data_IF_560052724734
#
_entry.id   IF_560052724734
#
_cell.length_a   1.000
_cell.length_b   1.000
_cell.length_c   1.000
_cell.angle_alpha   90.00
_cell.angle_beta   90.00
_cell.angle_gamma   90.00
#
_symmetry.space_group_name_H-M   'P 1'
#
loop_
_entity.id
_entity.type
_entity.pdbx_description
1 polymer ?
#
# COMPACT_ATOMS: atom_id res chain seq x y z
N UNK A 1 -57.16 12.31 8.16
CA UNK A 1 -56.32 13.06 9.83
C UNK A 1 -54.89 12.19 10.26
N UNK A 2 -54.14 13.15 9.66
CA UNK A 2 -52.47 11.95 10.25
C UNK A 2 -52.42 10.63 10.41
N UNK A 3 -51.06 10.25 8.87
CA UNK A 3 -49.75 11.05 8.37
C UNK A 3 -48.95 10.64 9.68
N UNK A 4 -48.41 9.38 9.51
CA UNK A 4 -47.20 8.65 10.03
C UNK A 4 -45.72 9.73 9.54
N UNK A 5 -45.43 10.23 11.08
CA UNK A 5 -43.61 10.75 10.67
C UNK A 5 -42.94 9.85 11.65
N UNK A 6 -41.56 9.42 11.46
CA UNK A 6 -41.16 9.14 12.31
C UNK A 6 -40.13 9.93 12.95
N UNK A 7 -40.49 9.56 14.76
CA UNK A 7 -39.66 10.15 15.86
C UNK A 7 -38.00 10.38 15.18
N UNK A 8 -37.49 11.46 14.39
CA UNK A 8 -36.59 12.59 15.02
C UNK A 8 -36.60 12.69 16.48
N UNK A 9 -35.48 12.33 17.12
CA UNK A 9 -34.42 12.83 18.01
C UNK A 9 -34.99 12.40 19.44
N UNK A 10 -33.13 11.95 19.55
CA UNK A 10 -32.36 11.95 20.75
C UNK A 10 -30.98 11.95 20.40
N UNK A 11 -30.20 12.52 20.06
CA UNK A 11 -28.53 13.17 20.70
C UNK A 11 -28.87 13.09 21.59
N UNK A 12 -27.31 12.80 21.90
CA UNK A 12 -26.56 13.12 23.28
C UNK A 12 -26.62 12.05 24.33
N UNK A 13 -25.83 10.95 24.63
CA UNK A 13 -24.96 10.70 25.65
C UNK A 13 -23.88 9.75 25.06
N UNK A 14 -22.37 10.28 24.82
CA UNK A 14 -21.39 9.08 24.71
C UNK A 14 -20.51 10.25 24.29
N UNK A 15 -20.08 10.96 24.94
CA UNK A 15 -18.62 11.79 24.44
C UNK A 15 -17.27 11.05 24.26
N UNK A 16 -17.01 10.06 23.78
CA UNK A 16 -15.92 9.53 23.07
C UNK A 16 -14.98 10.49 22.19
N UNK A 17 -13.79 10.82 23.38
CA UNK A 17 -12.79 11.75 22.88
C UNK A 17 -12.55 11.40 21.15
N UNK A 18 -12.70 12.48 20.04
CA UNK A 18 -12.56 12.35 19.34
C UNK A 18 -10.88 12.33 19.21
N UNK A 19 -10.43 11.78 18.92
CA UNK A 19 -8.81 11.03 18.40
C UNK A 19 -8.14 12.21 18.18
N UNK A 20 -7.43 12.95 18.99
CA UNK A 20 -6.68 13.90 17.85
C UNK A 20 -6.04 13.60 17.03
N UNK A 21 -6.36 13.82 15.81
CA UNK A 21 -5.62 13.84 14.37
C UNK A 21 -4.57 14.87 14.63
N UNK A 22 -3.08 14.09 14.78
CA UNK A 22 -2.24 15.08 14.24
C UNK A 22 -1.68 14.78 12.74
N UNK A 23 -2.77 15.84 12.00
CA UNK A 23 -2.30 15.87 11.16
C UNK A 23 -0.64 15.69 10.63
N UNK A 24 0.10 14.97 9.32
CA UNK A 24 0.78 14.97 8.43
C UNK A 24 1.74 16.41 8.82
N UNK A 25 3.03 16.29 9.90
CA UNK A 25 3.68 17.54 9.61
C UNK A 25 5.07 17.02 9.07
N UNK A 26 5.56 17.47 7.71
CA UNK A 26 6.74 16.90 6.90
C UNK A 26 7.62 18.66 7.49
N UNK A 27 8.76 18.14 7.62
CA UNK A 27 9.76 18.58 8.47
C UNK A 27 11.19 18.85 7.66
N UNK A 28 11.56 19.62 6.15
CA UNK A 28 12.41 19.60 5.66
C UNK A 28 13.76 19.86 6.42
N UNK A 29 15.04 18.90 6.62
CA UNK A 29 16.16 18.98 6.82
C UNK A 29 17.55 19.51 6.45
N UNK A 30 16.80 19.87 5.11
CA UNK A 30 17.86 20.59 3.89
C UNK A 30 18.58 19.67 3.18
N UNK A 31 19.56 19.95 2.97
CA UNK A 31 20.94 18.84 2.77
C UNK A 31 20.60 17.49 3.16
N UNK A 32 19.96 17.49 3.88
CA UNK A 32 20.53 16.25 5.27
C UNK A 32 18.71 14.98 4.80
N UNK A 33 18.20 15.58 4.01
CA UNK A 33 16.40 15.02 3.79
C UNK A 33 14.94 15.53 4.53
N UNK A 34 14.55 14.34 5.08
CA UNK A 34 12.83 14.98 5.35
C UNK A 34 12.60 14.29 6.54
N UNK A 35 11.82 14.62 7.95
CA UNK A 35 11.58 13.87 8.31
C UNK A 35 9.74 14.22 8.46
N UNK A 36 8.99 13.22 8.55
CA UNK A 36 7.62 13.43 8.58
C UNK A 36 7.21 12.88 10.09
N UNK A 37 6.19 13.65 10.52
CA UNK A 37 5.49 13.23 11.98
C UNK A 37 4.12 13.34 11.99
N UNK A 38 3.36 12.06 12.02
CA UNK A 38 1.70 12.39 12.21
C UNK A 38 1.46 10.99 11.69
N UNK A 39 0.17 11.23 11.50
CA UNK A 39 -0.64 9.83 10.99
C UNK A 39 -0.16 9.71 9.44
N UNK A 40 0.63 9.13 9.10
CA UNK A 40 1.57 8.74 7.82
C UNK A 40 1.26 7.31 7.93
N UNK A 41 1.10 7.02 6.08
CA UNK A 41 1.66 5.47 6.07
C UNK A 41 3.11 5.16 6.14
N UNK A 42 3.36 3.99 6.10
CA UNK A 42 4.67 3.43 6.18
C UNK A 42 5.78 3.97 5.39
N UNK A 43 7.09 3.91 5.65
CA UNK A 43 8.29 4.09 4.53
C UNK A 43 7.70 2.66 3.42
N UNK A 44 7.89 1.54 4.02
CA UNK A 44 7.81 0.54 3.11
C UNK A 44 6.37 0.69 1.87
N UNK A 45 5.61 1.49 2.63
CA UNK A 45 4.18 1.47 1.64
C UNK A 45 4.39 2.44 0.91
N UNK A 46 5.24 3.31 1.32
CA UNK A 46 5.51 4.69 0.16
C UNK A 46 6.97 4.59 -0.82
N UNK A 47 8.27 4.28 -0.30
CA UNK A 47 9.09 3.95 -1.07
C UNK A 47 9.33 2.40 -1.91
N UNK A 48 8.85 1.24 -1.07
CA UNK A 48 8.69 0.44 -2.06
C UNK A 48 7.93 0.38 -3.23
N UNK A 49 8.46 -0.39 -4.18
CA UNK A 49 7.89 -0.43 -5.70
C UNK A 49 7.37 -2.07 -5.73
N UNK A 50 6.43 -2.30 -5.77
CA UNK A 50 5.69 -3.69 -5.99
C UNK A 50 5.11 -4.05 -7.32
N UNK A 51 4.38 -3.16 -8.39
CA UNK A 51 3.79 -3.22 -9.05
C UNK A 51 3.76 -1.55 -9.88
N UNK A 52 3.84 -1.86 -11.35
CA UNK A 52 3.40 -0.67 -12.33
C UNK A 52 1.57 -0.26 -11.99
N UNK A 53 0.84 -1.04 -11.80
CA UNK A 53 -0.40 -0.99 -11.78
C UNK A 53 -0.91 -0.36 -10.55
N UNK A 54 -1.67 0.66 -9.69
CA UNK A 54 -2.09 1.11 -8.76
C UNK A 54 -3.81 1.59 -8.86
N UNK A 55 -4.19 1.37 -9.84
CA UNK A 55 -5.59 1.88 -10.00
C UNK A 55 -6.74 0.73 -10.57
N UNK A 56 -6.35 -0.61 -9.82
CA UNK A 56 -7.45 -1.62 -10.59
C UNK A 56 -8.16 -2.07 -9.37
N UNK A 57 -8.83 -2.51 -9.79
CA UNK A 57 -10.01 -3.02 -8.82
C UNK A 57 -9.33 -3.21 -7.29
N UNK A 58 -8.49 -4.39 -7.13
CA UNK A 58 -7.60 -4.68 -6.12
C UNK A 58 -6.83 -3.78 -5.58
N UNK A 59 -6.57 -3.89 -4.50
CA UNK A 59 -5.59 -2.72 -3.75
C UNK A 59 -4.23 -3.50 -3.46
N UNK A 60 -3.17 -3.17 -3.45
CA UNK A 60 -1.63 -4.20 -3.87
C UNK A 60 -1.83 -5.02 -1.92
N UNK A 61 -1.91 -6.32 -2.97
CA UNK A 61 -1.78 -7.35 -1.72
C UNK A 61 -0.53 -7.37 -0.91
N UNK A 62 0.67 -7.17 -1.61
CA UNK A 62 1.74 -6.44 -0.92
C UNK A 62 1.81 -5.81 0.17
N UNK A 63 0.66 -5.01 0.75
CA UNK A 63 0.26 -3.93 1.55
C UNK A 63 -1.19 -4.17 2.30
N UNK A 64 -1.50 -5.39 1.86
CA UNK A 64 -3.09 -5.85 2.78
C UNK A 64 -2.87 -6.55 3.93
N UNK A 65 -3.53 -6.04 4.89
CA UNK A 65 -3.39 -6.47 6.47
C UNK A 65 -1.95 -6.29 7.26
N UNK A 66 -1.59 -5.37 6.83
CA UNK A 66 0.44 -5.07 7.41
C UNK A 66 0.50 -3.94 8.48
N UNK A 67 -1.12 -4.53 9.23
CA UNK A 67 -1.30 -3.26 10.44
C UNK A 67 0.00 -1.88 10.64
N UNK A 68 0.83 -1.86 11.40
CA UNK A 68 1.96 -0.51 11.66
C UNK A 68 2.86 -0.34 10.96
N UNK A 69 3.18 -2.26 9.94
CA UNK A 69 3.71 -1.53 9.00
C UNK A 69 3.33 -1.26 7.00
N UNK A 70 2.04 -0.59 7.29
CA UNK A 70 1.32 -0.28 6.07
C UNK A 70 0.86 0.69 6.35
N UNK A 71 -0.69 0.44 6.93
CA UNK A 71 -1.46 1.62 7.04
C UNK A 71 -1.45 3.06 7.36
N UNK A 72 -2.24 3.91 7.87
CA UNK A 72 -1.44 4.94 8.55
C UNK A 72 -1.35 4.93 9.54
N UNK A 73 -0.63 5.24 10.36
CA UNK A 73 -0.68 5.27 11.95
C UNK A 73 -0.06 6.55 12.22
N UNK A 74 0.64 6.93 14.02
CA UNK A 74 1.21 8.07 14.39
C UNK A 74 2.60 7.42 14.21
N UNK A 75 3.46 8.42 13.42
CA UNK A 75 5.00 7.43 13.02
C UNK A 75 5.53 9.15 12.76
N UNK A 76 6.91 8.29 13.38
CA UNK A 76 7.97 9.28 12.54
C UNK A 76 8.92 8.47 11.91
N UNK A 77 8.95 9.12 10.34
CA UNK A 77 9.80 8.62 9.06
C UNK A 77 10.44 9.88 8.99
N UNK A 78 11.63 9.50 9.01
CA UNK A 78 13.14 10.11 8.45
C UNK A 78 12.99 9.63 6.83
N UNK A 79 12.93 10.39 5.64
CA UNK A 79 14.01 10.37 4.31
C UNK A 79 15.52 11.00 4.02
N UNK A 80 16.08 10.17 3.62
CA UNK A 80 17.68 10.81 3.20
C UNK A 80 17.17 11.59 1.95
N UNK A 81 18.47 12.26 1.85
CA UNK A 81 18.39 12.93 0.25
C UNK A 81 18.65 12.07 -0.75
N UNK A 82 17.89 11.88 -2.25
CA UNK A 82 18.75 11.14 -3.30
C UNK A 82 20.19 11.39 -3.07
N UNK A 83 21.17 10.00 -2.94
CA UNK A 83 22.93 10.54 -3.46
C UNK A 83 22.96 8.97 -4.67
N UNK A 84 22.90 9.36 -5.51
CA UNK A 84 23.59 8.52 -6.76
C UNK A 84 22.21 7.54 -6.89
N UNK A 85 21.51 7.62 -7.22
CA UNK A 85 20.23 6.84 -7.39
C UNK A 85 19.17 6.33 -5.73
N UNK A 86 20.47 6.30 -4.63
CA UNK A 86 19.72 5.88 -3.25
C UNK A 86 19.30 6.85 -2.63
N UNK A 87 18.18 6.47 -1.56
CA UNK A 87 17.56 6.79 -1.04
C UNK A 87 16.90 5.60 0.45
N UNK A 88 17.37 6.12 0.91
CA UNK A 88 16.25 5.90 3.17
C UNK A 88 15.63 6.26 3.32
N UNK A 89 14.62 5.24 3.55
CA UNK A 89 13.54 5.23 4.59
C UNK A 89 13.67 5.02 5.77
N UNK A 90 13.71 5.82 6.84
CA UNK A 90 13.72 5.03 8.25
C UNK A 90 12.51 5.38 9.37
N UNK A 91 11.40 4.62 9.69
CA UNK A 91 10.21 4.73 10.24
C UNK A 91 10.16 4.12 11.27
N UNK A 92 9.71 4.17 12.39
CA UNK A 92 9.36 4.37 13.65
C UNK A 92 8.13 4.72 14.12
N UNK A 93 6.71 3.66 14.36
CA UNK A 93 5.59 3.69 14.96
C UNK A 93 5.43 3.30 16.50
N UNK A 94 4.93 4.25 17.08
CA UNK A 94 4.54 3.77 18.59
C UNK A 94 3.20 3.27 18.47
N UNK A 95 2.28 1.81 18.70
CA UNK A 95 1.39 1.32 18.47
C UNK A 95 0.48 1.74 19.74
N UNK A 96 -0.58 2.01 19.43
CA UNK A 96 -1.25 2.79 20.50
C UNK A 96 -2.19 1.35 21.00
N UNK A 97 -2.38 1.45 22.36
CA UNK A 97 -2.95 0.77 22.80
C UNK A 97 -4.53 1.50 22.66
N UNK A 98 -5.71 0.78 23.24
CA UNK A 98 -7.15 1.27 23.15
C UNK A 98 -7.67 2.19 24.12
N UNK A 99 -6.84 2.19 25.78
CA UNK A 99 -7.22 3.01 26.30
C UNK A 99 -5.52 4.08 26.83
N UNK A 100 -5.78 5.44 26.93
CA UNK A 100 -4.66 6.71 27.37
C UNK A 100 -3.78 6.22 28.27
N UNK A 101 -4.11 5.17 29.06
CA UNK A 101 -2.80 4.86 30.32
C UNK A 101 -1.25 4.49 29.06
N UNK A 102 -0.57 5.60 29.97
CA UNK A 102 1.10 4.84 29.49
C UNK A 102 1.50 3.39 29.86
N UNK A 103 0.99 2.31 29.43
CA UNK A 103 1.65 1.21 29.51
C UNK A 103 2.65 1.35 29.30
N UNK A 104 4.33 1.11 30.35
CA UNK A 104 5.48 0.85 29.72
C UNK A 104 5.61 -0.27 28.96
N UNK A 105 4.59 -1.57 28.55
CA UNK A 105 4.96 -2.23 27.03
C UNK A 105 4.39 -1.29 26.25
N UNK A 106 4.37 -0.11 25.72
CA UNK A 106 4.10 0.57 24.70
C UNK A 106 4.64 0.12 23.63
N UNK A 107 3.88 -0.21 22.74
CA UNK A 107 4.42 -1.04 21.36
C UNK A 107 5.03 -0.08 20.65
N UNK A 108 6.37 -0.96 20.01
CA UNK A 108 7.03 -0.21 18.94
C UNK A 108 7.72 -0.91 17.50
N UNK A 109 7.19 -0.08 16.39
CA UNK A 109 7.92 -0.70 15.25
C UNK A 109 8.97 -0.06 14.65
N UNK A 110 9.92 -0.62 14.01
CA UNK A 110 10.95 0.06 13.23
C UNK A 110 11.38 -0.48 12.24
N UNK A 111 11.11 0.26 11.23
CA UNK A 111 11.45 -0.13 9.61
C UNK A 111 12.94 0.85 9.09
N UNK A 112 12.99 -0.57 7.89
CA UNK A 112 13.89 0.75 7.12
C UNK A 112 13.75 -0.20 5.91
N UNK A 113 14.20 0.83 5.07
CA UNK A 113 13.47 0.81 3.30
C UNK A 113 14.77 1.33 2.61
N UNK A 114 14.94 0.89 1.67
CA UNK A 114 16.22 0.93 0.75
C UNK A 114 15.53 1.33 -0.70
N UNK A 115 15.53 2.30 -1.33
CA UNK A 115 15.32 2.42 -2.82
C UNK A 115 16.42 2.55 -3.83
N UNK A 116 16.52 2.11 -5.03
CA UNK A 116 17.46 2.45 -5.79
C UNK A 116 17.03 2.89 -7.50
N UNK A 117 17.22 3.73 -7.97
CA UNK A 117 17.08 4.46 -9.08
C UNK A 117 18.07 4.56 -9.67
N UNK A 118 18.34 3.73 -10.79
CA UNK A 118 18.76 3.58 -11.81
C UNK A 118 18.57 3.97 -13.53
N UNK A 119 19.39 3.95 -14.52
CA UNK A 119 19.52 3.48 -15.74
C UNK A 119 20.47 2.46 -16.27
N UNK A 120 19.75 1.66 -17.12
CA UNK A 120 20.68 0.64 -17.93
C UNK A 120 20.36 0.78 -19.75
N UNK A 121 21.18 1.93 -20.10
CA UNK A 121 20.84 2.10 -21.53
C UNK A 121 19.33 2.69 -21.38
N UNK A 122 18.71 2.09 -22.64
CA UNK A 122 16.79 2.50 -22.76
C UNK A 122 16.04 2.20 -21.48
N UNK A 123 16.85 1.30 -21.02
CA UNK A 123 16.10 0.52 -19.21
C UNK A 123 15.69 1.90 -18.13
N UNK A 124 14.80 2.00 -17.33
CA UNK A 124 14.74 2.67 -16.48
C UNK A 124 14.74 1.44 -15.18
N UNK A 125 15.59 1.55 -14.21
CA UNK A 125 15.55 0.85 -12.72
C UNK A 125 15.01 0.70 -11.98
N UNK A 126 14.07 -0.06 -10.85
CA UNK A 126 13.80 0.60 -9.52
C UNK A 126 13.99 0.03 -8.66
N UNK A 127 14.49 -0.50 -8.03
CA UNK A 127 14.90 -1.45 -7.48
C UNK A 127 14.50 -1.48 -5.51
N UNK A 128 14.29 -1.39 -5.08
CA UNK A 128 13.77 -1.66 -3.63
C UNK A 128 13.92 -2.95 -2.67
N UNK A 129 13.97 -2.69 -0.91
CA UNK A 129 14.08 -3.83 0.03
C UNK A 129 13.87 -2.87 1.15
N UNK A 130 13.26 -3.52 1.76
CA UNK A 130 12.71 -3.23 3.18
C UNK A 130 12.57 -4.18 4.30
N UNK A 131 12.98 -3.53 5.40
CA UNK A 131 12.71 -4.53 6.51
C UNK A 131 12.22 -3.79 7.96
N UNK A 132 11.65 -4.57 8.50
CA UNK A 132 11.18 -4.35 9.88
C UNK A 132 11.09 -4.85 10.93
N UNK A 133 10.69 -4.63 12.51
CA UNK A 133 10.36 -5.45 13.53
C UNK A 133 9.43 -4.58 14.38
N UNK A 134 8.89 -5.69 15.03
CA UNK A 134 7.90 -5.20 15.83
C UNK A 134 8.65 -5.54 17.51
N UNK A 135 8.32 -4.86 18.52
CA UNK A 135 8.68 -5.59 19.90
C UNK A 135 7.71 -6.10 20.75
N UNK A 136 7.39 -7.38 20.97
CA UNK A 136 6.78 -8.35 21.22
C UNK A 136 5.36 -7.95 20.73
N UNK A 137 4.46 -8.97 20.09
CA UNK A 137 2.92 -8.76 19.93
C UNK A 137 2.58 -9.52 21.08
N UNK A 138 1.28 -9.04 21.52
CA UNK A 138 -0.11 -10.21 22.15
C UNK A 138 -1.01 -9.73 21.60
N UNK A 139 -1.30 -9.40 20.51
CA UNK A 139 -1.78 -9.03 19.37
C UNK A 139 -1.86 -9.72 18.01
N UNK A 140 -2.43 -10.66 17.96
CA UNK A 140 -2.21 -11.29 16.72
C UNK A 140 -2.25 -10.87 15.37
N UNK A 141 -2.84 -9.50 15.22
CA UNK A 141 -2.87 -8.67 13.68
C UNK A 141 -1.74 -8.19 13.11
N UNK A 142 -0.40 -8.20 14.57
CA UNK A 142 0.45 -6.94 13.93
C UNK A 142 2.09 -8.51 13.62
N UNK A 143 2.39 -8.35 12.20
CA UNK A 143 3.51 -8.94 12.57
C UNK A 143 5.03 -8.77 13.52
N UNK A 144 5.80 -10.13 14.11
CA UNK A 144 6.92 -9.46 14.71
C UNK A 144 7.81 -9.02 13.82
N UNK A 145 7.98 -9.45 11.96
CA UNK A 145 8.86 -9.26 11.40
C UNK A 145 8.16 -8.89 10.33
N UNK A 146 9.02 -8.18 9.18
CA UNK A 146 7.98 -8.38 8.16
C UNK A 146 9.48 -7.80 6.84
N UNK A 147 9.68 -8.11 5.65
CA UNK A 147 10.74 -7.72 5.25
C UNK A 147 9.89 -7.93 3.30
N UNK A 148 10.70 -6.55 2.94
CA UNK A 148 9.34 -6.64 1.32
C UNK A 148 10.72 -6.35 0.64
N UNK A 149 10.41 -6.59 -1.07
CA UNK A 149 11.31 -6.36 -1.76
C UNK A 149 10.54 -6.07 -3.48
N UNK A 150 11.13 -5.45 -3.83
CA UNK A 150 10.17 -5.16 -5.09
C UNK A 150 11.18 -4.32 -6.36
N UNK A 151 11.17 -4.27 -7.92
CA UNK A 151 11.73 -3.95 -8.96
C UNK A 151 10.77 -3.70 -9.98
N UNK A 152 10.81 -2.74 -10.48
CA UNK A 152 10.61 -2.14 -11.32
C UNK A 152 11.49 -2.14 -12.91
N UNK A 153 10.94 -2.01 -13.93
CA UNK A 153 11.84 -2.11 -15.28
C UNK A 153 11.29 -1.35 -16.55
N UNK A 154 11.57 -0.50 -16.41
CA UNK A 154 10.84 0.61 -17.39
C UNK A 154 11.23 0.58 -19.02
N UNK A 155 11.35 0.85 -19.77
CA UNK A 155 11.50 0.59 -21.22
C UNK A 155 9.81 1.68 -22.14
N UNK A 156 10.41 2.17 -23.17
CA UNK A 156 9.88 2.81 -24.01
C UNK A 156 8.33 2.50 -24.28
N UNK A 157 6.84 2.92 -23.94
CA UNK A 157 6.06 2.28 -23.86
C UNK A 157 5.61 0.71 -23.07
N UNK A 158 6.52 0.54 -22.03
CA UNK A 158 6.26 -0.79 -21.57
C UNK A 158 6.92 -0.69 -20.19
N UNK A 159 6.46 -0.83 -18.81
CA UNK A 159 6.73 -1.39 -17.44
C UNK A 159 6.56 -2.97 -16.94
N UNK A 160 7.74 -3.42 -16.32
CA UNK A 160 7.17 -4.78 -15.62
C UNK A 160 7.77 -4.17 -14.07
N UNK A 161 6.99 -4.45 -12.92
CA UNK A 161 7.55 -5.00 -12.07
C UNK A 161 6.99 -6.02 -11.17
N UNK A 162 7.77 -6.34 -10.24
CA UNK A 162 7.37 -7.47 -8.75
C UNK A 162 7.38 -7.26 -7.49
N UNK A 163 7.26 -7.62 -6.82
CA UNK A 163 6.86 -7.57 -5.49
C UNK A 163 6.81 -8.64 -4.43
N UNK A 164 7.57 -8.94 -3.43
CA UNK A 164 7.48 -10.11 -2.85
C UNK A 164 6.96 -9.39 -1.50
N UNK A 165 7.03 -10.01 -0.44
CA UNK A 165 6.55 -9.79 0.83
C UNK A 165 6.42 -10.81 2.01
N UNK A 166 7.42 -11.08 2.88
CA UNK A 166 6.91 -11.86 3.75
C UNK A 166 6.70 -11.23 5.02
N UNK A 167 6.00 -11.77 6.25
CA UNK A 167 5.30 -11.61 7.46
C UNK A 167 5.38 -12.59 8.36
N UNK A 168 6.32 -12.97 9.45
CA UNK A 168 6.23 -13.72 10.19
C UNK A 168 5.28 -12.87 11.80
N UNK A 169 3.95 -13.51 11.93
CA UNK A 169 2.98 -13.22 12.96
C UNK A 169 3.52 -13.58 14.19
N UNK A 170 2.63 -14.06 15.28
CA UNK A 170 3.37 -14.32 16.56
C UNK A 170 3.05 -16.24 16.82
N UNK A 171 2.45 -16.25 16.00
CA UNK A 171 1.82 -17.27 15.75
C UNK A 171 2.90 -18.59 14.42
N UNK A 172 3.99 -17.96 14.32
CA UNK A 172 4.57 -18.69 13.83
C UNK A 172 4.15 -18.94 12.26
N UNK A 173 2.92 -18.69 11.49
CA UNK A 173 2.82 -18.68 10.47
C UNK A 173 3.25 -18.09 9.29
N UNK A 174 3.92 -18.06 8.53
CA UNK A 174 4.70 -16.77 8.03
C UNK A 174 3.72 -16.87 6.37
N UNK A 175 3.56 -15.38 6.93
CA UNK A 175 2.61 -14.99 5.30
C UNK A 175 3.40 -14.67 4.33
N UNK A 176 3.21 -14.84 3.11
CA UNK A 176 4.53 -14.65 1.82
C UNK A 176 3.40 -13.98 0.77
N UNK A 177 3.40 -13.01 0.19
CA UNK A 177 2.58 -12.32 -0.76
C UNK A 177 3.55 -11.88 -1.84
N UNK A 178 3.26 -12.63 -3.23
CA UNK A 178 4.09 -12.15 -4.51
C UNK A 178 3.18 -11.22 -5.15
N UNK A 179 3.17 -10.08 -5.73
CA UNK A 179 2.48 -9.26 -7.04
C UNK A 179 3.80 -9.08 -8.13
N UNK A 180 3.14 -8.94 -9.33
CA UNK A 180 3.48 -8.68 -9.97
C UNK A 180 3.07 -7.74 -10.82
N UNK A 181 3.05 -7.24 -12.19
CA UNK A 181 2.08 -6.44 -13.20
C UNK A 181 2.67 -5.86 -14.41
N UNK A 182 2.19 -5.38 -15.24
CA UNK A 182 2.86 -5.18 -16.25
C UNK A 182 1.46 -3.60 -16.96
N UNK A 183 2.29 -2.75 -17.58
CA UNK A 183 1.95 -1.51 -18.11
C UNK A 183 2.78 -1.89 -18.99
N UNK A 184 1.77 -1.26 -20.42
CA UNK A 184 2.15 -0.87 -21.94
C UNK A 184 1.21 0.09 -22.22
N UNK A 185 1.78 1.35 -22.58
CA UNK A 185 1.64 2.91 -22.95
C UNK A 185 1.46 2.28 -24.27
N UNK A 186 0.56 3.21 -25.51
CA UNK A 186 0.92 3.11 -26.40
C UNK A 186 0.07 5.01 -26.79
N UNK A 187 0.80 5.62 -27.45
CA UNK A 187 0.23 7.07 -28.07
C UNK A 187 0.91 8.26 -27.74
N UNK A 188 0.66 9.38 -27.16
CA UNK A 188 1.18 10.34 -26.65
C UNK A 188 0.63 10.79 -25.50
N UNK A 189 1.33 11.73 -24.86
CA UNK A 189 0.58 12.09 -23.27
C UNK A 189 -0.22 12.85 -23.26
N UNK A 190 -0.90 13.04 -24.14
CA UNK A 190 -2.61 14.26 -24.31
C UNK A 190 -3.09 13.00 -25.17
N UNK A 191 -3.11 12.08 -25.65
CA UNK A 191 -4.13 11.27 -26.58
C UNK A 191 -3.57 10.00 -26.87
N UNK A 192 -3.87 8.57 -26.41
CA UNK A 192 -3.36 7.41 -26.33
C UNK A 192 -4.32 5.98 -25.19
N UNK A 193 -3.80 4.99 -25.42
CA UNK A 193 -4.37 3.93 -24.50
C UNK A 193 -2.55 2.85 -23.63
N UNK A 194 -3.57 2.64 -22.91
CA UNK A 194 -2.58 1.48 -21.93
C UNK A 194 -3.52 0.51 -21.58
N UNK A 195 -2.78 -1.06 -21.47
CA UNK A 195 -3.04 -1.94 -21.03
C UNK A 195 -2.22 -2.52 -19.93
N UNK A 196 -3.41 -2.73 -18.78
CA UNK A 196 -2.25 -2.94 -17.72
C UNK A 196 -2.83 -4.60 -17.35
N UNK A 197 -2.03 -5.57 -16.89
CA UNK A 197 -2.21 -6.56 -16.06
C UNK A 197 -1.63 -6.99 -15.02
N UNK A 198 -2.57 -7.54 -13.83
CA UNK A 198 -1.94 -7.94 -12.70
C UNK A 198 -1.93 -9.08 -12.37
N UNK A 199 -0.96 -9.72 -11.52
CA UNK A 199 -1.22 -11.22 -11.08
C UNK A 199 -0.67 -10.63 -9.54
N UNK A 200 -1.12 -11.86 -8.48
CA UNK A 200 -0.61 -11.72 -7.51
C UNK A 200 -1.27 -13.27 -6.90
N UNK A 201 -0.23 -13.52 -5.51
CA UNK A 201 -0.68 -14.88 -4.73
C UNK A 201 0.25 -14.49 -3.34
N UNK A 202 -0.74 -14.91 -2.16
CA UNK A 202 -0.84 -14.77 -1.16
C UNK A 202 -1.06 -16.51 -0.45
N UNK A 203 0.23 -16.49 0.54
CA UNK A 203 0.11 -17.95 1.16
C UNK A 203 0.58 -17.73 2.46
N UNK A 204 -0.45 -18.29 3.79
CA UNK A 204 -0.15 -18.20 5.03
C UNK A 204 0.24 -19.56 5.35
N UNK A 205 1.24 -19.77 6.21
CA UNK A 205 1.56 -20.88 6.37
C UNK A 205 1.60 -22.34 5.37
N UNK A 206 0.85 -23.41 6.02
CA UNK A 206 0.32 -24.65 5.07
C UNK A 206 -1.40 -24.46 4.51
N UNK A 207 -1.95 -22.72 4.70
CA UNK A 207 -3.01 -22.84 4.15
C UNK A 207 -3.24 -22.55 2.71
N UNK A 208 -4.18 -23.30 2.49
CA UNK A 208 -4.95 -22.76 0.37
C UNK A 208 -4.28 -21.45 0.32
N UNK A 209 -3.97 -21.40 -1.15
CA UNK A 209 -3.01 -20.27 -1.74
C UNK A 209 -4.51 -19.17 -1.89
N UNK A 210 -4.22 -18.11 -1.61
CA UNK A 210 -5.23 -16.79 -2.70
C UNK A 210 -4.30 -16.32 -3.69
N UNK A 211 -5.31 -16.00 -4.76
CA UNK A 211 -4.72 -16.06 -5.84
C UNK A 211 -5.81 -14.75 -6.64
N UNK A 212 -4.92 -13.87 -6.87
CA UNK A 212 -5.69 -12.51 -8.00
C UNK A 212 -5.32 -12.37 -9.11
N UNK A 213 -5.52 -11.95 -9.82
CA UNK A 213 -5.20 -11.18 -11.08
C UNK A 213 -5.96 -10.14 -11.66
N UNK A 214 -5.87 -9.45 -12.02
CA UNK A 214 -6.87 -8.57 -13.46
C UNK A 214 -5.87 -7.85 -14.68
N UNK A 215 -6.71 -7.49 -15.39
CA UNK A 215 -6.21 -6.82 -16.78
C UNK A 215 -7.17 -6.12 -17.03
N UNK A 216 -6.57 -4.77 -17.76
CA UNK A 216 -7.78 -3.58 -17.86
C UNK A 216 -7.02 -2.77 -19.26
N UNK A 217 -8.03 -1.91 -19.42
CA UNK A 217 -7.54 -0.96 -20.46
C UNK A 217 -8.03 0.42 -20.14
N UNK A 218 -7.40 1.45 -20.31
CA UNK A 218 -7.60 2.70 -20.02
C UNK A 218 -7.13 3.54 -21.59
N UNK A 219 -8.29 4.07 -22.00
CA UNK A 219 -8.37 5.64 -22.78
C UNK A 219 -8.31 6.60 -22.17
N UNK A 220 -6.47 7.56 -22.80
CA UNK A 220 -6.98 8.82 -22.43
C UNK A 220 -7.12 9.40 -24.00
N UNK A 221 -8.98 10.35 -23.61
CA UNK A 221 -9.06 11.10 -24.79
C UNK A 221 -8.92 12.55 -24.50
N UNK A 222 -8.41 13.28 -23.33
CA UNK A 222 -7.20 14.33 -23.23
C UNK A 222 -6.53 14.39 -22.35
N UNK A 223 -5.88 15.20 -21.75
CA UNK A 223 -4.72 15.91 -20.67
C UNK A 223 -5.65 15.02 -19.30
N UNK A 224 -6.84 16.08 -19.03
CA UNK A 224 -8.22 15.49 -17.77
C UNK A 224 -8.92 14.43 -17.84
N UNK A 225 -9.60 14.04 -19.15
CA UNK A 225 -10.46 12.53 -18.84
C UNK A 225 -10.03 11.50 -19.66
N UNK A 226 -9.97 10.42 -18.96
CA UNK A 226 -9.97 9.13 -19.31
C UNK A 226 -10.99 7.88 -18.93
N UNK A 227 -11.11 7.20 -19.61
CA UNK A 227 -11.95 5.98 -19.20
C UNK A 227 -11.37 4.48 -19.16
N UNK A 228 -11.63 3.98 -18.02
CA UNK A 228 -11.16 2.43 -17.91
C UNK A 228 -12.07 1.90 -17.92
N UNK A 229 -11.61 0.57 -17.85
CA UNK A 229 -12.42 -0.66 -18.22
C UNK A 229 -11.69 -2.03 -17.41
N UNK A 230 -11.90 -2.48 -16.12
CA UNK A 230 -10.21 -3.54 -15.58
C UNK A 230 -11.42 -4.82 -15.24
N UNK A 231 -11.15 -5.82 -15.67
CA UNK A 231 -11.76 -7.02 -15.32
C UNK A 231 -10.61 -7.94 -14.64
N UNK A 232 -11.44 -8.96 -13.29
CA UNK A 232 -10.16 -9.32 -12.75
C UNK A 232 -10.99 -10.60 -11.64
N UNK A 233 -10.24 -11.10 -10.90
CA UNK A 233 -10.71 -12.26 -10.18
C UNK A 233 -10.31 -12.35 -8.93
N UNK A 234 -10.35 -12.85 -7.83
CA UNK A 234 -9.77 -13.39 -6.28
C UNK A 234 -10.56 -14.21 -6.10
N UNK A 235 -9.43 -15.29 -6.18
CA UNK A 235 -9.87 -16.77 -6.13
C UNK A 235 -9.35 -17.06 -4.27
N UNK A 236 -9.72 -17.78 -3.96
CA UNK A 236 -9.84 -18.56 -2.47
C UNK A 236 -9.31 -19.82 -1.96
N UNK A 237 -8.74 -20.38 -3.22
CA UNK A 237 -8.23 -22.24 -3.07
C UNK A 237 -9.20 -22.66 -1.55
N UNK A 238 -9.96 -23.29 -1.66
CA UNK A 238 -10.89 -24.01 -0.87
C UNK A 238 -12.22 -23.44 -0.14
N UNK A 239 -12.40 -22.02 -1.08
CA UNK A 239 -13.75 -21.11 -0.36
C UNK A 239 -14.83 -20.69 -1.79
N UNK A 240 -15.97 -21.22 -1.68
CA UNK A 240 -16.89 -20.79 -2.39
C UNK A 240 -16.65 -19.27 -2.82
N UNK A 241 -16.06 -18.53 -2.46
CA UNK A 241 -16.17 -16.70 -2.35
C UNK A 241 -15.55 -16.48 -3.40
N UNK A 242 -15.10 -16.80 -4.59
CA UNK A 242 -14.41 -16.61 -5.96
C UNK A 242 -15.29 -15.47 -6.48
N UNK A 243 -14.33 -14.42 -6.48
CA UNK A 243 -15.37 -13.08 -7.09
C UNK A 243 -14.38 -12.56 -7.92
N UNK A 244 -15.72 -12.57 -9.44
CA UNK A 244 -15.00 -11.72 -10.63
C UNK A 244 -15.73 -10.61 -10.71
N UNK A 245 -15.01 -9.36 -10.80
CA UNK A 245 -15.93 -7.73 -11.05
C UNK A 245 -15.25 -7.50 -12.42
N UNK A 246 -15.97 -7.03 -12.91
CA UNK A 246 -15.63 -6.04 -14.45
C UNK A 246 -16.01 -4.89 -13.50
N UNK A 247 -15.41 -3.62 -13.87
CA UNK A 247 -15.48 -2.33 -13.67
C UNK A 247 -15.21 -1.13 -15.04
N UNK A 248 -15.83 -0.64 -14.96
CA UNK A 248 -15.85 0.92 -15.96
C UNK A 248 -16.22 1.86 -15.28
N UNK A 249 -15.14 3.00 -15.86
CA UNK A 249 -15.32 4.44 -14.94
C UNK A 249 -14.76 5.48 -15.96
N UNK A 250 -15.00 6.55 -15.74
CA UNK A 250 -14.20 7.57 -16.14
C UNK A 250 -13.55 8.55 -15.16
N UNK A 251 -12.20 8.66 -15.27
CA UNK A 251 -11.49 9.74 -14.23
C UNK A 251 -12.05 11.32 -15.13
N UNK A 252 -12.26 12.63 -14.21
CA UNK A 252 -12.16 13.90 -14.82
C UNK A 252 -11.44 14.52 -14.16
N UNK A 253 -10.29 15.10 -14.18
CA UNK A 253 -9.29 15.78 -13.35
C UNK A 253 -9.79 17.65 -14.04
N UNK A 254 -10.29 18.44 -12.41
CA UNK A 254 -10.11 19.04 -12.41
C UNK A 254 -9.41 20.51 -12.76
#
# INVERSE_FOLDING_TARGET
MAGALPDLDRTAAGGGAMPIRFDKKAIDLGGWGALEVGQTESASRRMVVTTPVRDQWFSDPVFMNDGAFGGPDARATYYSPRLHGFNIGLGYTPVRTELGAADPLARHVVEGVVRHDGRLGKARLRITAGAGKAAVAKDHATPRRSWVVGGQVTLPGVTVGAGYREQLPDDGAARRTLNAGLYLEQGTPVRGWTVMGRLAHSQVGAEAPQEAWSTGLRFRMSPKVSVTADLGTMTYSGDPSDSTMLRVGTRVLF
#
